data_IF_428629106397
#
_entry.id   IF_428629106397
#
_cell.length_a   1.000
_cell.length_b   1.000
_cell.length_c   1.000
_cell.angle_alpha   90.00
_cell.angle_beta   90.00
_cell.angle_gamma   90.00
#
_symmetry.space_group_name_H-M   'P 1'
#
loop_
_entity.id
_entity.type
_entity.pdbx_description
1 polymer ?
#
# COMPACT_ATOMS: atom_id res chain seq x y z
N UNK A 1 4.77 32.24 -3.62
CA UNK A 1 2.83 31.49 -3.65
C UNK A 1 3.04 30.16 -4.27
N UNK A 2 3.71 28.64 -3.23
CA UNK A 2 3.71 27.81 -3.68
C UNK A 2 2.53 26.95 -3.26
N UNK A 3 2.14 26.45 -4.29
CA UNK A 3 0.39 25.81 -3.84
C UNK A 3 0.61 24.66 -3.10
N UNK A 4 0.48 24.42 -1.80
CA UNK A 4 0.73 23.82 -0.71
C UNK A 4 -0.93 23.24 -0.95
N UNK A 5 -0.99 22.00 -1.50
CA UNK A 5 -2.18 21.19 -1.14
C UNK A 5 -2.36 20.47 0.24
N UNK A 6 -3.79 21.52 1.39
CA UNK A 6 -3.58 21.47 2.18
C UNK A 6 -3.81 19.36 2.35
N UNK A 7 -3.73 18.81 3.53
CA UNK A 7 -3.62 17.58 3.56
C UNK A 7 -5.07 17.29 3.97
N UNK A 8 -5.73 18.04 4.07
CA UNK A 8 -7.34 18.36 3.98
C UNK A 8 -7.89 18.19 3.18
N UNK A 9 -7.29 18.71 1.97
CA UNK A 9 -7.79 19.10 0.40
C UNK A 9 -7.85 17.37 -0.43
N UNK A 10 -6.77 16.91 -0.32
CA UNK A 10 -6.31 15.20 -0.33
C UNK A 10 -7.38 14.10 0.14
N UNK A 11 -7.49 14.51 1.16
CA UNK A 11 -8.18 13.43 2.09
C UNK A 11 -9.60 13.94 1.20
N UNK A 12 -10.29 15.23 1.49
CA UNK A 12 -11.32 15.54 0.56
C UNK A 12 -11.68 14.61 -0.58
N UNK A 13 -10.33 14.83 -1.40
CA UNK A 13 -10.73 14.01 -2.70
C UNK A 13 -10.82 12.90 -2.81
N UNK A 14 -9.78 11.86 -1.62
CA UNK A 14 -10.00 10.67 -1.99
C UNK A 14 -11.18 10.30 -1.10
N UNK A 15 -12.38 10.77 -0.70
CA UNK A 15 -13.59 10.49 -0.46
C UNK A 15 -14.61 11.08 -2.21
N UNK A 16 -13.95 11.98 -2.16
CA UNK A 16 -15.20 12.24 -3.56
C UNK A 16 -15.28 11.73 -4.78
N UNK A 17 -13.72 10.92 -5.05
CA UNK A 17 -13.43 10.77 -6.41
C UNK A 17 -13.71 8.75 -5.91
N UNK A 18 -14.44 8.38 -4.40
CA UNK A 18 -14.30 7.25 -4.09
C UNK A 18 -14.00 6.12 -5.16
N UNK A 19 -15.25 6.51 -6.34
CA UNK A 19 -15.95 5.29 -7.62
C UNK A 19 -15.11 5.82 -8.75
N UNK A 20 -14.17 6.76 -8.87
CA UNK A 20 -14.02 6.98 -9.89
C UNK A 20 -12.53 7.08 -10.14
N UNK A 21 -11.93 5.39 -10.53
CA UNK A 21 -10.91 5.06 -11.17
C UNK A 21 -9.29 5.84 -11.39
N UNK A 22 -10.04 6.77 -12.07
CA UNK A 22 -9.03 7.71 -13.10
C UNK A 22 -8.60 8.90 -12.49
N UNK A 23 -9.74 9.60 -11.48
CA UNK A 23 -9.27 10.55 -10.92
C UNK A 23 -8.53 10.38 -9.70
N UNK A 24 -9.48 9.40 -8.75
CA UNK A 24 -9.00 8.44 -7.63
C UNK A 24 -7.51 8.71 -7.77
N UNK A 25 -6.64 7.62 -8.84
CA UNK A 25 -5.48 7.39 -9.34
C UNK A 25 -4.67 8.71 -8.73
N UNK A 26 -5.02 9.60 -9.68
CA UNK A 26 -3.96 11.43 -9.66
C UNK A 26 -4.30 11.38 -8.29
N UNK A 27 -5.16 11.72 -7.14
CA UNK A 27 -5.28 11.99 -5.96
C UNK A 27 -4.59 10.58 -5.43
N UNK A 28 -4.02 9.53 -5.26
CA UNK A 28 -3.51 8.64 -5.00
C UNK A 28 -1.96 9.08 -5.14
N UNK A 29 -1.33 9.49 -6.51
CA UNK A 29 -0.24 9.96 -6.53
C UNK A 29 0.19 11.23 -5.62
N UNK A 30 -0.89 11.64 -5.28
CA UNK A 30 -0.53 12.90 -5.21
C UNK A 30 -0.41 13.32 -2.98
N UNK A 31 -1.22 11.91 -2.56
CA UNK A 31 -1.57 11.37 -1.54
C UNK A 31 0.40 11.10 -1.32
N UNK A 32 0.45 10.18 -2.55
CA UNK A 32 1.82 9.88 -2.52
C UNK A 32 2.86 10.69 -1.79
N UNK A 33 3.02 11.47 -2.62
CA UNK A 33 3.99 12.87 -2.64
C UNK A 33 4.27 13.81 -1.08
N UNK A 34 2.28 13.58 -1.02
CA UNK A 34 2.15 13.96 0.42
C UNK A 34 2.85 13.45 1.43
N UNK A 35 3.01 12.37 1.48
CA UNK A 35 3.14 11.60 2.85
C UNK A 35 4.88 10.97 2.86
N UNK A 36 5.03 11.23 1.44
CA UNK A 36 6.91 10.74 1.37
C UNK A 36 7.29 12.34 1.92
N UNK A 37 6.69 13.32 0.98
CA UNK A 37 7.90 14.80 1.22
C UNK A 37 7.15 15.99 2.36
N UNK A 38 6.01 15.47 2.61
CA UNK A 38 5.08 16.13 3.78
C UNK A 38 5.65 16.32 5.14
N UNK A 39 5.63 17.59 5.36
CA UNK A 39 6.12 17.88 7.02
C UNK A 39 4.68 18.31 7.85
N UNK A 40 4.38 17.88 9.28
CA UNK A 40 3.62 18.11 9.94
C UNK A 40 2.16 17.60 9.78
N UNK A 41 2.18 16.56 9.19
CA UNK A 41 0.57 15.70 8.66
C UNK A 41 0.55 15.19 10.29
N UNK A 42 -0.48 15.69 10.04
CA UNK A 42 -1.42 14.87 11.50
C UNK A 42 -2.78 13.51 11.23
N UNK A 43 -3.34 13.66 9.86
CA UNK A 43 -4.27 12.95 9.60
C UNK A 43 -4.11 11.40 8.71
N UNK A 44 -2.65 10.85 9.53
CA UNK A 44 -2.18 9.36 8.81
C UNK A 44 -3.39 8.70 9.22
N UNK A 45 -3.80 7.81 9.91
CA UNK A 45 -4.73 7.28 10.23
C UNK A 45 -6.22 7.33 9.13
N UNK A 46 -7.06 8.52 9.04
CA UNK A 46 -7.87 8.48 8.02
C UNK A 46 -7.26 8.45 6.63
N UNK A 47 -5.91 8.76 6.33
CA UNK A 47 -5.06 8.44 5.08
C UNK A 47 -5.82 7.08 5.18
N UNK A 48 -4.69 6.71 5.76
CA UNK A 48 -4.51 4.94 5.92
C UNK A 48 -6.40 4.65 5.08
N UNK A 49 -7.01 4.46 6.20
CA UNK A 49 -8.56 3.97 5.83
C UNK A 49 -9.19 4.28 4.24
N UNK A 50 -9.19 5.91 3.73
CA UNK A 50 -9.62 6.46 2.75
C UNK A 50 -8.49 5.37 1.61
N UNK A 51 -6.88 5.03 1.40
CA UNK A 51 -6.35 4.65 0.54
C UNK A 51 -6.58 2.90 0.47
N UNK A 52 -6.77 2.16 1.69
CA UNK A 52 -7.19 1.15 1.80
C UNK A 52 -8.38 0.63 1.13
N UNK A 53 -10.02 1.96 1.16
CA UNK A 53 -11.45 1.73 0.60
C UNK A 53 -10.81 1.72 -0.84
N UNK A 54 -9.73 2.65 -1.27
CA UNK A 54 -9.61 2.65 -2.59
C UNK A 54 -9.18 2.02 -3.44
N UNK A 55 -7.91 1.12 -2.67
CA UNK A 55 -7.53 0.01 -3.46
C UNK A 55 -8.36 -1.22 -3.19
N UNK A 56 -9.47 -1.59 -2.62
CA UNK A 56 -9.53 -2.89 -2.11
C UNK A 56 -11.42 -2.24 -2.88
N UNK A 57 -11.84 -1.07 -3.78
CA UNK A 57 -12.64 -0.91 -4.44
C UNK A 57 -12.50 -1.04 -5.76
N UNK A 58 -11.17 -0.94 -5.70
CA UNK A 58 -10.86 -0.95 -7.85
C UNK A 58 -9.51 -1.92 -7.64
N UNK A 59 -9.88 -2.97 -7.32
CA UNK A 59 -9.18 -3.93 -7.65
C UNK A 59 -8.33 -4.39 -8.58
N UNK A 60 -9.23 -4.30 -9.81
CA UNK A 60 -8.64 -4.60 -10.95
C UNK A 60 -7.99 -3.59 -11.84
N UNK A 61 -7.57 -2.25 -11.03
CA UNK A 61 -6.67 -1.54 -11.81
C UNK A 61 -5.01 -1.75 -11.14
N UNK A 62 -4.54 -2.29 -11.90
CA UNK A 62 -3.12 -1.87 -11.55
C UNK A 62 -2.41 -0.42 -10.99
N UNK A 63 -2.74 0.53 -11.97
CA UNK A 63 -1.70 1.96 -11.63
C UNK A 63 -2.65 2.32 -10.40
N UNK A 64 -3.79 2.17 -10.08
CA UNK A 64 -4.43 2.39 -8.88
C UNK A 64 -3.47 1.99 -7.93
N UNK A 65 -3.61 0.32 -7.68
CA UNK A 65 -2.51 -0.51 -7.07
C UNK A 65 -1.79 -0.10 -6.83
N UNK A 66 -0.85 0.40 -7.56
CA UNK A 66 0.51 0.74 -7.35
C UNK A 66 0.84 2.07 -6.60
N UNK A 67 -0.19 2.88 -7.09
CA UNK A 67 -0.34 4.45 -6.26
C UNK A 67 -0.69 4.10 -5.17
N UNK A 68 -1.74 3.51 -4.61
CA UNK A 68 -2.55 2.99 -3.21
C UNK A 68 -1.18 2.31 -2.57
N UNK A 69 -0.70 1.18 -2.77
CA UNK A 69 0.63 0.67 -2.14
C UNK A 69 1.84 1.45 -2.16
N UNK A 70 2.16 2.58 -2.62
CA UNK A 70 3.28 3.32 -2.65
C UNK A 70 2.82 4.14 -1.85
N UNK A 71 1.54 5.01 -1.12
CA UNK A 71 1.05 5.62 -0.41
C UNK A 71 1.14 4.85 1.07
N UNK A 72 0.44 3.56 0.98
CA UNK A 72 0.57 2.66 2.11
C UNK A 72 2.10 2.46 2.46
N UNK A 73 3.53 2.08 1.52
CA UNK A 73 4.63 2.54 2.66
C UNK A 73 4.87 3.68 3.57
N UNK A 74 4.55 4.40 2.97
CA UNK A 74 4.45 6.04 3.92
C UNK A 74 3.94 6.18 5.02
N UNK A 75 2.27 6.03 4.93
CA UNK A 75 1.57 6.18 6.03
C UNK A 75 1.54 5.03 7.03
N UNK A 76 1.94 3.80 6.86
CA UNK A 76 1.78 2.81 7.70
C UNK A 76 2.55 3.55 8.94
N UNK A 77 3.83 3.29 8.52
CA UNK A 77 4.94 3.82 9.68
C UNK A 77 4.39 5.01 10.63
N UNK A 78 4.03 5.63 10.44
CA UNK A 78 3.35 7.08 11.23
C UNK A 78 1.70 6.63 11.95
N UNK A 79 1.07 5.63 11.38
CA UNK A 79 0.09 4.54 12.24
C UNK A 79 -0.01 3.81 13.30
N UNK A 80 -0.40 3.87 14.71
CA UNK A 80 -0.29 2.84 15.50
C UNK A 80 -1.75 2.54 15.21
N UNK A 81 -1.75 1.13 14.97
CA UNK A 81 -2.82 0.29 13.95
C UNK A 81 -2.98 -0.90 15.38
N UNK A 82 -4.24 -1.08 15.52
CA UNK A 82 -4.79 -2.59 16.02
C UNK A 82 -5.06 -3.39 15.69
N UNK A 83 -4.63 -4.40 16.16
CA UNK A 83 -4.97 -6.13 15.30
C UNK A 83 -5.66 -5.91 13.90
N UNK A 84 -7.06 -5.18 13.64
CA UNK A 84 -7.82 -5.34 12.82
C UNK A 84 -7.55 -4.19 11.77
N UNK A 85 -7.24 -3.15 11.82
CA UNK A 85 -6.32 -2.30 11.08
C UNK A 85 -4.89 -3.09 10.08
N UNK A 86 -4.26 -3.35 11.34
CA UNK A 86 -3.15 -4.46 10.61
C UNK A 86 -3.41 -5.61 9.53
N UNK A 87 -4.62 -6.29 9.80
CA UNK A 87 -5.04 -7.25 9.08
C UNK A 87 -5.53 -6.31 7.80
N UNK A 88 -6.79 -5.55 7.83
CA UNK A 88 -6.87 -4.66 6.54
C UNK A 88 -5.72 -4.23 5.71
N UNK A 89 -4.90 -3.93 6.38
CA UNK A 89 -3.54 -3.29 5.57
C UNK A 89 -3.03 -4.44 4.87
N UNK A 90 -2.69 -5.78 5.72
CA UNK A 90 -1.98 -6.84 4.74
C UNK A 90 -2.83 -7.56 3.90
N UNK A 91 -4.15 -7.81 3.96
CA UNK A 91 -4.70 -7.82 3.33
C UNK A 91 -4.65 -7.56 2.00
N UNK A 92 -5.14 -6.01 2.38
CA UNK A 92 -5.15 -5.08 0.82
C UNK A 92 -3.54 -5.25 0.00
N UNK A 93 -2.57 -5.54 0.54
CA UNK A 93 -1.10 -6.12 0.33
C UNK A 93 -0.80 -7.27 -1.05
N UNK A 94 -1.77 -8.04 -0.12
CA UNK A 94 -1.63 -9.66 -0.18
C UNK A 94 -2.76 -9.32 -1.91
N UNK A 95 -4.09 -8.73 -1.79
CA UNK A 95 -5.13 -8.49 -2.76
C UNK A 95 -4.06 -8.09 -3.72
N UNK A 96 -3.98 -6.98 -3.60
CA UNK A 96 -3.32 -6.51 -4.88
C UNK A 96 -2.08 -6.77 -5.43
N UNK A 97 -1.25 -7.83 -4.47
CA UNK A 97 -0.20 -8.22 -4.94
C UNK A 97 -0.79 -9.07 -5.72
N UNK A 98 -1.48 -10.35 -5.36
CA UNK A 98 -1.72 -11.71 -5.88
C UNK A 98 -2.97 -11.07 -7.40
N UNK A 99 -3.85 -10.16 -7.52
CA UNK A 99 -3.86 -9.45 -8.72
C UNK A 99 -3.05 -9.06 -9.91
N UNK A 100 -2.21 -8.38 -9.48
CA UNK A 100 -1.04 -7.89 -10.35
C UNK A 100 0.24 -7.95 -9.70
N UNK A 101 0.48 -9.30 -10.05
CA UNK A 101 1.80 -10.11 -9.74
C UNK A 101 2.81 -9.87 -10.85
N UNK A 102 2.73 -9.75 -11.86
CA UNK A 102 3.36 -9.21 -13.26
C UNK A 102 3.78 -7.88 -12.69
N UNK A 103 3.36 -7.42 -11.97
CA UNK A 103 3.60 -5.32 -12.16
C UNK A 103 4.57 -5.67 -11.05
N UNK A 104 6.15 -5.64 -11.22
CA UNK A 104 6.89 -5.64 -10.68
C UNK A 104 7.34 -4.48 -9.06
N UNK A 105 6.34 -3.00 -9.74
CA UNK A 105 6.64 -1.73 -8.58
C UNK A 105 5.50 -2.46 -7.86
N UNK A 106 4.12 -3.10 -8.32
CA UNK A 106 3.19 -2.82 -7.16
C UNK A 106 3.77 -4.57 -6.23
N UNK A 107 4.59 -5.58 -6.79
CA UNK A 107 5.07 -6.43 -6.06
C UNK A 107 5.98 -5.64 -4.74
N UNK A 108 6.90 -4.70 -5.53
CA UNK A 108 7.91 -4.32 -4.90
C UNK A 108 7.48 -3.43 -3.48
N UNK A 109 6.29 -2.42 -3.60
CA UNK A 109 6.11 -2.13 -2.64
C UNK A 109 5.00 -2.73 -1.41
N UNK A 110 4.53 -3.64 -2.31
CA UNK A 110 3.51 -4.42 -0.96
C UNK A 110 4.37 -5.11 0.02
N UNK A 111 5.92 -5.85 -0.70
CA UNK A 111 6.76 -6.65 -0.17
C UNK A 111 7.66 -5.66 1.05
N UNK A 112 7.91 -4.08 0.65
CA UNK A 112 8.42 -3.37 1.43
C UNK A 112 7.79 -2.81 2.39
N UNK A 113 6.38 -2.90 2.23
CA UNK A 113 5.39 -2.53 3.19
C UNK A 113 4.98 -3.69 4.26
N UNK A 114 4.90 -4.82 3.76
CA UNK A 114 4.66 -6.57 4.95
C UNK A 114 6.42 -6.08 5.63
N UNK A 115 7.56 -5.70 4.66
CA UNK A 115 8.62 -5.94 6.04
C UNK A 115 8.65 -5.06 7.21
N UNK A 116 7.31 -3.85 7.41
CA UNK A 116 7.02 -3.19 8.34
C UNK A 116 6.34 -3.74 9.83
N UNK A 117 6.05 -5.08 9.16
CA UNK A 117 5.36 -5.84 9.86
C UNK A 117 6.09 -6.96 10.63
N UNK A 118 5.95 -7.35 12.14
CA UNK A 118 6.29 -8.34 12.44
C UNK A 118 5.77 -9.78 12.55
N UNK A 119 6.47 -10.17 11.37
CA UNK A 119 6.42 -11.83 11.40
C UNK A 119 6.89 -13.24 12.10
N UNK A 120 6.23 -13.88 12.99
CA UNK A 120 4.54 -14.28 12.40
C UNK A 120 3.73 -13.77 13.15
N UNK A 121 3.40 -12.70 14.24
CA UNK A 121 2.48 -12.17 15.50
C UNK A 121 1.64 -11.65 14.91
N UNK A 122 1.65 -11.00 13.75
CA UNK A 122 1.12 -10.19 13.17
C UNK A 122 0.62 -10.40 11.92
N UNK A 123 0.81 -11.41 11.30
CA UNK A 123 0.99 -11.63 10.07
C UNK A 123 -0.02 -13.40 10.72
N UNK A 124 0.48 -13.59 11.59
CA UNK A 124 0.01 -15.21 11.32
C UNK A 124 -1.68 -16.12 10.93
N UNK A 125 -2.38 -14.95 11.02
CA UNK A 125 -4.18 -15.14 10.48
C UNK A 125 -3.98 -15.14 9.04
N UNK A 126 -2.80 -14.81 8.50
CA UNK A 126 -3.04 -15.02 6.60
C UNK A 126 -1.67 -15.72 6.17
N UNK A 127 -0.51 -16.27 7.38
CA UNK A 127 0.49 -16.99 6.99
C UNK A 127 0.72 -17.86 5.43
N UNK A 128 0.08 -18.57 5.14
CA UNK A 128 0.18 -19.56 4.49
C UNK A 128 -0.28 -18.53 3.02
N UNK A 129 -0.89 -17.43 2.85
CA UNK A 129 -1.33 -17.03 1.78
C UNK A 129 0.34 -16.24 1.37
N UNK A 130 0.32 -15.78 2.84
CA UNK A 130 2.11 -14.70 2.72
C UNK A 130 3.09 -15.35 1.92
N UNK A 131 3.01 -16.44 2.51
CA UNK A 131 4.29 -17.65 2.06
C UNK A 131 4.14 -18.09 0.50
N UNK A 132 3.01 -18.17 0.60
CA UNK A 132 2.61 -18.37 -0.91
C UNK A 132 2.64 -17.47 -2.14
N UNK A 133 2.12 -16.45 -1.61
CA UNK A 133 2.64 -15.42 -2.51
C UNK A 133 4.54 -15.12 -2.46
N UNK A 134 5.14 -14.85 -1.44
CA UNK A 134 6.52 -14.91 -1.64
C UNK A 134 7.38 -15.43 -2.38
N UNK A 135 6.98 -16.87 -2.13
CA UNK A 135 7.48 -17.86 -3.10
C UNK A 135 6.86 -17.66 -4.63
N UNK A 136 5.94 -17.72 -5.00
CA UNK A 136 5.28 -16.96 -6.10
C UNK A 136 6.30 -15.77 -6.81
N UNK A 137 6.23 -14.95 -6.37
CA UNK A 137 7.21 -13.50 -6.32
C UNK A 137 8.96 -13.86 -6.79
N UNK A 138 9.22 -14.84 -5.80
CA UNK A 138 10.47 -15.01 -6.20
C UNK A 138 10.98 -15.88 -7.21
N UNK A 139 9.33 -16.48 -7.99
CA UNK A 139 9.68 -17.57 -9.28
C UNK A 139 9.30 -16.66 -9.80
N UNK A 140 8.31 -15.64 -10.05
CA UNK A 140 8.23 -14.39 -11.22
C UNK A 140 9.32 -13.46 -11.28
N UNK A 141 9.51 -13.07 -10.24
CA UNK A 141 10.47 -11.63 -10.28
C UNK A 141 12.52 -12.13 -9.93
N UNK A 142 12.67 -13.27 -10.39
CA UNK A 142 14.13 -14.36 -10.01
C UNK A 142 15.54 -13.16 -10.67
N UNK A 143 14.74 -12.19 -11.28
CA UNK A 143 16.30 -11.18 -12.13
C UNK A 143 16.12 -10.19 -11.28
N UNK A 144 15.44 -9.51 -10.09
CA UNK A 144 15.89 -8.18 -8.94
C UNK A 144 16.06 -8.99 -7.83
N UNK A 145 17.41 -8.60 -7.63
CA UNK A 145 18.19 -8.70 -6.07
C UNK A 145 17.90 -7.98 -5.06
N UNK A 146 16.82 -6.62 -5.11
CA UNK A 146 16.25 -6.06 -4.46
C UNK A 146 15.06 -7.22 -3.66
N UNK A 147 14.05 -7.63 -4.15
CA UNK A 147 13.21 -8.55 -4.25
C UNK A 147 13.89 -9.86 -3.51
N UNK A 148 14.63 -10.16 -4.30
CA UNK A 148 15.19 -11.85 -3.33
C UNK A 148 15.64 -11.36 -1.92
N UNK A 149 16.76 -10.18 -2.02
CA UNK A 149 17.01 -9.85 -0.41
C UNK A 149 15.49 -9.60 0.55
N UNK A 150 14.98 -9.55 -0.33
CA UNK A 150 13.56 -8.78 0.58
C UNK A 150 12.84 -10.24 1.49
N UNK A 151 12.67 -11.66 0.52
CA UNK A 151 12.23 -12.60 0.88
C UNK A 151 13.49 -13.59 1.67
N UNK A 152 14.90 -13.41 1.23
CA UNK A 152 15.93 -14.52 1.99
C UNK A 152 15.88 -13.95 3.34
N UNK A 153 15.93 -12.47 4.02
CA UNK A 153 15.75 -12.33 5.04
C UNK A 153 14.62 -12.46 6.46
N UNK A 154 13.82 -13.37 5.48
CA UNK A 154 12.58 -14.04 5.69
C UNK A 154 12.64 -15.28 6.11
#
# INVERSE_FOLDING_TARGET
IAGDKDEKQILLALRMYSQRAGLLQAVLNESYQLYRFGHNLNQHTEALHLVLGAMQRHLEDSTLQIAGSASLFYIIRKVSMNRDTKRMVVTALLDGMDAHMEEQVMVRNCCLSLCQFEIPLEILFDYGRVARLLVAVLQHHNSDHLTQRIVVFY
#
